data_IF_911671037585
#
_entry.id   IF_911671037585
#
_cell.length_a   1.000
_cell.length_b   1.000
_cell.length_c   1.000
_cell.angle_alpha   90.00
_cell.angle_beta   90.00
_cell.angle_gamma   90.00
#
_symmetry.space_group_name_H-M   'P 1'
#
loop_
_entity.id
_entity.type
_entity.pdbx_description
1 polymer ?
#
# COMPACT_ATOMS: atom_id res chain seq x y z
N UNK A 1 90.98 42.52 47.97
CA UNK A 1 90.71 42.14 46.85
C UNK A 1 89.61 42.55 46.09
N UNK A 2 89.90 43.70 45.43
CA UNK A 2 88.75 44.26 44.70
C UNK A 2 88.72 43.02 43.80
N UNK A 3 87.09 43.10 43.33
CA UNK A 3 86.60 41.94 42.60
C UNK A 3 86.99 42.70 40.89
N UNK A 4 87.21 42.01 39.85
CA UNK A 4 88.14 41.84 38.57
C UNK A 4 86.53 42.55 38.33
N UNK A 5 86.56 43.76 37.30
CA UNK A 5 85.61 44.30 36.56
C UNK A 5 85.03 43.90 35.64
N UNK A 6 83.84 42.79 35.08
CA UNK A 6 82.94 42.22 34.11
C UNK A 6 83.58 42.88 32.78
N UNK A 7 84.25 41.89 31.74
CA UNK A 7 84.58 42.79 30.57
C UNK A 7 83.13 42.93 29.92
N UNK A 8 83.12 43.98 29.00
CA UNK A 8 82.11 44.81 28.36
C UNK A 8 81.57 43.19 27.03
N UNK A 9 82.71 42.69 26.71
CA UNK A 9 82.22 41.56 25.54
C UNK A 9 81.33 41.05 26.30
N UNK A 10 81.57 39.82 27.74
CA UNK A 10 80.77 39.18 28.59
C UNK A 10 79.69 39.51 28.70
N UNK A 11 79.39 40.89 28.90
CA UNK A 11 77.66 41.47 28.88
C UNK A 11 77.07 40.96 27.85
N UNK A 12 77.64 41.75 26.56
CA UNK A 12 77.10 41.68 25.27
C UNK A 12 76.41 39.86 24.92
N UNK A 13 77.60 39.35 25.09
CA UNK A 13 77.17 38.22 24.71
C UNK A 13 76.03 37.61 25.71
N UNK A 14 76.10 37.73 27.08
CA UNK A 14 74.82 36.81 27.56
C UNK A 14 73.85 37.64 27.03
N UNK A 15 73.85 38.65 27.31
CA UNK A 15 72.65 40.12 26.50
C UNK A 15 72.22 38.89 25.56
N UNK A 16 73.07 38.76 24.47
CA UNK A 16 72.37 38.23 23.12
C UNK A 16 72.11 36.94 23.32
N UNK A 17 72.26 35.94 24.12
CA UNK A 17 71.82 35.00 24.12
C UNK A 17 70.78 34.49 24.94
N UNK A 18 70.56 35.64 26.07
CA UNK A 18 69.24 35.82 26.86
C UNK A 18 67.96 36.08 25.49
N UNK A 19 68.22 36.93 24.94
CA UNK A 19 67.82 37.60 23.76
C UNK A 19 67.03 36.45 22.62
N UNK A 20 68.16 35.83 22.25
CA UNK A 20 67.66 34.79 21.60
C UNK A 20 67.08 33.57 21.85
N UNK A 21 67.60 33.48 23.57
CA UNK A 21 66.57 32.00 24.00
C UNK A 21 65.10 32.45 23.76
N UNK A 22 65.11 33.88 24.23
CA UNK A 22 63.39 34.62 25.02
C UNK A 22 62.81 34.39 23.63
N UNK A 23 63.01 34.53 22.24
CA UNK A 23 62.42 34.71 20.66
C UNK A 23 62.52 33.51 20.43
N UNK A 24 63.73 32.56 21.26
CA UNK A 24 63.07 30.59 20.94
C UNK A 24 61.94 30.37 21.64
N UNK A 25 61.80 30.62 22.89
CA UNK A 25 60.85 30.17 23.99
C UNK A 25 58.94 30.97 23.27
N UNK A 26 59.31 32.46 23.08
CA UNK A 26 57.62 32.99 22.50
C UNK A 26 57.67 31.91 20.69
N UNK A 27 58.67 31.96 20.20
CA UNK A 27 58.19 31.21 18.79
C UNK A 27 57.71 29.74 19.23
N UNK A 28 58.39 29.28 19.67
CA UNK A 28 58.18 27.50 20.50
C UNK A 28 56.55 27.14 20.78
N UNK A 29 56.20 28.66 22.01
CA UNK A 29 54.97 28.65 22.60
C UNK A 29 54.21 28.80 21.25
N UNK A 30 54.10 30.26 20.42
CA UNK A 30 53.24 30.31 19.11
C UNK A 30 52.94 28.94 18.25
N UNK A 31 54.12 28.25 17.92
CA UNK A 31 54.02 26.87 17.63
C UNK A 31 53.20 26.38 18.13
N UNK A 32 53.41 25.71 19.55
CA UNK A 32 52.47 25.02 20.29
C UNK A 32 51.00 25.35 20.20
N UNK A 33 50.78 26.57 20.84
CA UNK A 33 49.69 27.19 19.83
C UNK A 33 48.73 27.14 18.94
N UNK A 34 49.33 26.87 17.81
CA UNK A 34 48.68 27.13 16.71
C UNK A 34 48.53 25.19 16.49
N UNK A 35 49.71 24.20 17.01
CA UNK A 35 49.62 22.88 16.69
C UNK A 35 48.30 22.53 17.68
N UNK A 36 47.78 22.99 18.67
CA UNK A 36 46.76 22.98 19.72
C UNK A 36 45.64 23.33 19.32
N UNK A 37 45.21 24.50 18.42
CA UNK A 37 43.92 24.98 17.78
C UNK A 37 43.87 24.11 16.71
N UNK A 38 44.78 24.08 15.70
CA UNK A 38 44.17 22.78 14.79
C UNK A 38 43.95 21.64 15.13
N UNK A 39 44.67 20.93 16.06
CA UNK A 39 44.39 19.35 16.63
C UNK A 39 43.11 19.73 16.89
N UNK A 40 42.15 20.79 17.79
CA UNK A 40 41.14 20.55 18.65
C UNK A 40 40.28 20.56 16.88
N UNK A 41 40.23 21.56 16.27
CA UNK A 41 39.76 21.46 15.20
C UNK A 41 39.57 20.60 14.06
N UNK A 42 40.87 19.31 13.90
CA UNK A 42 40.68 18.19 13.21
C UNK A 42 39.67 17.41 14.20
N UNK A 43 39.82 17.22 15.45
CA UNK A 43 38.91 16.30 16.56
C UNK A 43 37.19 16.65 16.24
N UNK A 44 37.15 18.24 16.12
CA UNK A 44 35.76 18.68 15.61
C UNK A 44 35.12 18.38 14.40
N UNK A 45 36.29 18.38 13.16
CA UNK A 45 35.84 18.12 11.93
C UNK A 45 35.86 16.81 12.06
N UNK A 46 36.06 16.06 12.30
CA UNK A 46 35.96 13.97 12.60
C UNK A 46 35.04 13.82 13.33
N UNK A 47 34.66 14.57 14.91
CA UNK A 47 33.75 13.68 15.32
C UNK A 47 32.18 14.18 14.17
N UNK A 48 32.40 15.61 13.34
CA UNK A 48 31.20 16.06 12.85
C UNK A 48 31.23 15.05 11.66
N UNK A 49 32.11 14.73 10.76
CA UNK A 49 31.99 13.45 9.64
C UNK A 49 31.40 12.59 10.07
N UNK A 50 32.06 11.75 11.38
CA UNK A 50 31.35 10.49 11.89
C UNK A 50 29.77 10.56 12.41
N UNK A 51 29.39 11.48 13.20
CA UNK A 51 28.23 12.25 13.19
C UNK A 51 27.12 12.03 11.62
N UNK A 52 28.08 12.75 10.83
CA UNK A 52 27.13 13.20 9.55
C UNK A 52 27.07 11.58 9.12
N UNK A 53 28.38 10.64 9.04
CA UNK A 53 27.72 9.10 8.63
C UNK A 53 26.91 8.51 9.55
N UNK A 54 26.55 8.66 10.53
CA UNK A 54 25.74 7.98 11.06
C UNK A 54 24.44 8.46 10.94
N UNK A 55 24.15 9.93 10.79
CA UNK A 55 22.97 10.22 10.40
C UNK A 55 22.45 9.90 8.75
N UNK A 56 23.87 9.75 7.82
CA UNK A 56 23.11 9.34 6.08
C UNK A 56 23.13 7.65 6.62
N UNK A 57 23.87 6.78 7.32
CA UNK A 57 23.35 5.45 7.43
C UNK A 57 21.70 5.09 8.10
N UNK A 58 21.42 5.86 8.92
CA UNK A 58 19.87 6.00 9.61
C UNK A 58 18.91 6.43 8.54
N UNK A 59 19.33 7.51 7.68
CA UNK A 59 18.56 7.88 6.62
C UNK A 59 18.26 7.22 5.64
N UNK A 60 19.58 6.34 5.27
CA UNK A 60 19.79 5.23 4.61
C UNK A 60 18.79 4.32 4.93
N UNK A 61 18.84 4.21 5.81
CA UNK A 61 17.95 2.51 6.69
C UNK A 61 16.14 2.81 6.86
N UNK A 62 16.01 3.75 6.70
CA UNK A 62 14.83 4.83 6.78
C UNK A 62 14.06 4.67 5.53
N UNK A 63 14.76 5.10 4.37
CA UNK A 63 14.61 5.17 2.87
C UNK A 63 13.78 3.87 2.64
N UNK A 64 14.94 2.83 2.94
CA UNK A 64 14.62 0.90 2.29
C UNK A 64 13.88 0.66 3.52
N UNK A 65 13.21 0.84 4.68
CA UNK A 65 12.24 0.71 5.27
C UNK A 65 10.81 1.07 4.73
N UNK A 66 10.65 2.43 4.25
CA UNK A 66 9.93 2.88 3.98
C UNK A 66 9.44 2.51 2.59
N UNK A 67 10.92 2.50 1.80
CA UNK A 67 10.25 1.68 0.39
C UNK A 67 9.69 0.37 0.46
N UNK A 68 10.23 -0.24 1.34
CA UNK A 68 9.77 -2.07 1.47
C UNK A 68 8.26 -1.91 2.17
N UNK A 69 7.71 -1.05 3.09
CA UNK A 69 6.39 -0.81 3.21
C UNK A 69 5.35 -0.53 2.38
N UNK A 70 5.64 0.88 1.79
CA UNK A 70 5.23 1.18 0.58
C UNK A 70 5.00 0.21 -0.41
N UNK A 71 5.80 -0.53 -1.16
CA UNK A 71 5.57 -1.82 -1.43
C UNK A 71 4.90 -2.85 -1.07
N UNK A 72 4.80 -2.91 -0.08
CA UNK A 72 3.72 -4.19 0.76
C UNK A 72 2.43 -3.44 1.03
N UNK A 73 2.40 -2.53 1.05
CA UNK A 73 0.75 -1.66 0.94
C UNK A 73 0.26 -1.55 -0.44
N UNK A 74 1.37 -1.01 -1.34
CA UNK A 74 0.83 -0.97 -2.96
C UNK A 74 0.17 -2.92 -3.36
N UNK A 75 1.04 -3.50 -2.97
CA UNK A 75 0.39 -4.99 -3.58
C UNK A 75 -0.30 -5.45 -3.19
N UNK A 76 -1.15 -5.09 -1.27
CA UNK A 76 -2.27 -5.52 -0.76
C UNK A 76 -3.27 -4.33 -0.92
N UNK A 77 -3.02 -3.43 -1.83
CA UNK A 77 -4.13 -2.67 -2.77
C UNK A 77 -4.50 -3.00 -3.74
N UNK A 78 -3.54 -3.53 -4.62
CA UNK A 78 -3.58 -4.54 -5.51
C UNK A 78 -4.36 -5.51 -5.81
N UNK A 79 -4.38 -6.32 -4.97
CA UNK A 79 -4.99 -7.22 -4.48
C UNK A 79 -6.67 -7.54 -4.19
N UNK A 80 -6.45 -6.06 -3.02
CA UNK A 80 -7.96 -5.98 -2.61
C UNK A 80 -8.86 -5.49 -3.76
N UNK A 81 -7.78 -4.72 -5.18
CA UNK A 81 -8.47 -3.96 -5.88
C UNK A 81 -9.22 -4.89 -6.94
N UNK A 82 -8.33 -5.83 -7.10
CA UNK A 82 -9.20 -7.29 -8.03
C UNK A 82 -9.73 -7.65 -7.61
N UNK A 83 -9.41 -8.11 -6.00
CA UNK A 83 -10.64 -9.30 -5.43
C UNK A 83 -12.11 -8.67 -5.68
N UNK A 84 -12.35 -7.17 -5.60
CA UNK A 84 -13.19 -6.60 -5.81
C UNK A 84 -13.95 -6.49 -7.39
N UNK A 85 -12.89 -6.18 -8.12
CA UNK A 85 -13.61 -6.43 -9.21
C UNK A 85 -13.51 -7.58 -9.65
N UNK A 86 -13.20 -8.51 -9.27
CA UNK A 86 -13.74 -10.26 -9.35
C UNK A 86 -14.93 -10.36 -8.97
N UNK A 87 -15.61 -9.97 -7.43
CA UNK A 87 -17.20 -10.46 -7.16
C UNK A 87 -17.14 -9.47 -7.83
N UNK A 88 -17.70 -8.02 -8.50
CA UNK A 88 -18.50 -6.89 -9.32
C UNK A 88 -18.71 -7.99 -10.08
N UNK A 89 -18.04 -7.91 -10.82
CA UNK A 89 -18.05 -9.26 -11.97
C UNK A 89 -18.91 -10.63 -12.04
N UNK A 90 -18.36 -10.97 -11.00
CA UNK A 90 -19.31 -12.29 -10.75
C UNK A 90 -20.86 -12.10 -10.62
N UNK A 91 -20.92 -10.94 -9.68
CA UNK A 91 -22.27 -10.17 -9.39
C UNK A 91 -23.10 -9.78 -10.70
N UNK A 92 -22.65 -8.87 -11.35
CA UNK A 92 -22.85 -8.77 -13.16
C UNK A 92 -23.16 -9.90 -13.82
N UNK A 93 -22.57 -10.76 -13.59
CA UNK A 93 -22.78 -11.98 -14.51
C UNK A 93 -23.89 -13.35 -14.18
N UNK A 94 -24.18 -12.96 -12.89
CA UNK A 94 -25.88 -13.14 -11.91
C UNK A 94 -26.87 -12.79 -12.42
N UNK A 95 -26.85 -11.51 -12.48
CA UNK A 95 -27.46 -10.76 -12.71
C UNK A 95 -27.91 -10.74 -14.22
N UNK A 96 -27.04 -10.78 -15.20
CA UNK A 96 -27.16 -11.04 -16.59
C UNK A 96 -28.13 -12.43 -17.05
N UNK A 97 -27.29 -13.74 -15.99
CA UNK A 97 -28.41 -14.75 -16.14
C UNK A 97 -29.86 -14.45 -15.72
N UNK A 98 -30.20 -13.99 -14.42
CA UNK A 98 -31.49 -13.54 -14.03
C UNK A 98 -31.98 -12.92 -15.48
N UNK A 99 -31.63 -11.86 -16.14
CA UNK A 99 -32.08 -11.08 -17.30
C UNK A 99 -32.84 -11.69 -17.97
N UNK A 100 -31.42 -12.70 -18.48
CA UNK A 100 -31.41 -13.36 -19.89
C UNK A 100 -33.04 -14.39 -19.40
N UNK A 101 -33.15 -14.92 -18.12
CA UNK A 101 -34.21 -16.21 -17.99
C UNK A 101 -35.46 -15.09 -17.85
N UNK A 102 -35.80 -13.81 -16.83
CA UNK A 102 -36.70 -13.10 -17.02
C UNK A 102 -37.17 -12.49 -18.52
N UNK A 103 -36.26 -12.46 -19.55
CA UNK A 103 -36.73 -12.07 -21.25
C UNK A 103 -37.00 -13.08 -21.66
N UNK A 104 -36.23 -14.27 -21.79
CA UNK A 104 -37.26 -15.32 -21.86
C UNK A 104 -38.48 -15.94 -21.48
N UNK A 105 -38.53 -15.47 -20.33
CA UNK A 105 -39.79 -16.17 -19.21
C UNK A 105 -41.04 -14.66 -20.07
N UNK A 106 -40.76 -13.81 -20.44
CA UNK A 106 -41.66 -12.73 -21.06
C UNK A 106 -42.24 -13.13 -22.78
N UNK A 107 -41.32 -13.96 -23.13
CA UNK A 107 -41.32 -14.44 -24.55
C UNK A 107 -42.49 -15.20 -24.17
N UNK A 108 -42.44 -16.23 -23.16
CA UNK A 108 -43.44 -17.51 -23.20
C UNK A 108 -44.79 -16.76 -23.02
N UNK A 109 -45.06 -15.65 -22.21
CA UNK A 109 -46.11 -15.27 -21.47
C UNK A 109 -46.53 -14.77 -22.71
N UNK A 110 -46.19 -13.80 -23.47
CA UNK A 110 -46.81 -13.19 -24.86
C UNK A 110 -46.97 -14.32 -25.93
N UNK A 111 -46.71 -15.49 -26.08
CA UNK A 111 -47.34 -16.60 -26.73
C UNK A 111 -48.36 -16.96 -26.38
N UNK A 112 -48.35 -17.10 -25.11
CA UNK A 112 -49.35 -17.92 -24.23
C UNK A 112 -50.56 -17.21 -23.47
N UNK A 113 -50.10 -16.04 -23.17
CA UNK A 113 -50.88 -14.70 -22.30
C UNK A 113 -51.13 -15.01 -21.14
N UNK A 114 -49.81 -16.04 -20.35
CA UNK A 114 -50.17 -16.45 -19.09
C UNK A 114 -49.40 -17.54 -19.21
N UNK A 115 -49.18 -18.30 -18.00
CA UNK A 115 -48.67 -19.42 -17.46
C UNK A 115 -49.23 -20.69 -18.26
N UNK A 116 -50.23 -20.98 -18.56
CA UNK A 116 -51.24 -21.95 -19.27
C UNK A 116 -51.07 -21.70 -20.78
N UNK A 117 -51.09 -22.91 -20.91
CA UNK A 117 -50.28 -23.55 -22.42
C UNK A 117 -48.95 -23.60 -22.76
N UNK A 118 -47.93 -23.32 -21.69
CA UNK A 118 -46.53 -23.86 -22.05
C UNK A 118 -46.45 -24.99 -22.36
N UNK A 119 -45.15 -25.37 -23.03
CA UNK A 119 -44.35 -26.87 -23.98
C UNK A 119 -44.06 -27.25 -22.55
N UNK A 120 -43.28 -28.44 -22.82
CA UNK A 120 -42.06 -29.07 -22.43
C UNK A 120 -40.93 -28.11 -22.63
N UNK A 121 -41.36 -28.34 -24.11
CA UNK A 121 -39.59 -27.71 -24.17
C UNK A 121 -39.63 -26.22 -23.69
N UNK A 122 -40.67 -25.42 -23.39
CA UNK A 122 -40.67 -23.98 -22.84
C UNK A 122 -39.91 -24.52 -21.42
N UNK A 123 -40.50 -25.20 -21.07
CA UNK A 123 -40.52 -25.27 -19.22
C UNK A 123 -38.79 -26.15 -19.28
N UNK A 124 -38.32 -26.42 -19.96
CA UNK A 124 -37.19 -27.43 -19.92
C UNK A 124 -36.02 -26.39 -20.39
N UNK A 125 -36.15 -25.62 -21.27
CA UNK A 125 -35.55 -24.09 -21.25
C UNK A 125 -35.79 -23.00 -20.12
N UNK A 126 -36.53 -23.00 -19.89
CA UNK A 126 -36.75 -22.02 -18.40
C UNK A 126 -35.83 -22.29 -17.33
N UNK A 127 -35.94 -23.35 -17.09
CA UNK A 127 -35.40 -24.57 -16.25
C UNK A 127 -33.96 -24.85 -16.27
N UNK A 128 -33.42 -24.60 -18.21
CA UNK A 128 -32.05 -24.62 -18.00
C UNK A 128 -31.39 -23.17 -17.87
N UNK A 129 -32.05 -22.04 -18.06
CA UNK A 129 -31.91 -21.09 -17.94
C UNK A 129 -31.82 -20.73 -16.52
N UNK A 130 -32.68 -20.82 -15.48
CA UNK A 130 -33.36 -20.73 -14.47
C UNK A 130 -32.06 -21.64 -13.31
N UNK A 131 -31.37 -23.05 -14.06
CA UNK A 131 -30.16 -23.65 -13.61
C UNK A 131 -28.97 -22.16 -13.90
N UNK A 132 -29.17 -21.76 -14.69
CA UNK A 132 -27.38 -20.76 -15.36
C UNK A 132 -27.71 -19.62 -14.48
N UNK A 133 -28.43 -19.30 -13.49
CA UNK A 133 -28.73 -18.64 -12.20
C UNK A 133 -27.50 -18.93 -11.28
N UNK A 134 -27.60 -20.03 -11.34
CA UNK A 134 -26.71 -20.66 -9.48
C UNK A 134 -27.44 -20.38 -8.42
N UNK A 135 -29.13 -20.25 -8.08
CA UNK A 135 -29.98 -20.41 -7.30
C UNK A 135 -31.24 -21.28 -7.44
N UNK A 136 -30.85 -22.44 -6.45
CA UNK A 136 -32.12 -23.60 -6.51
C UNK A 136 -33.00 -23.09 -6.11
N UNK A 137 -33.12 -21.85 -5.35
CA UNK A 137 -34.69 -21.17 -5.12
C UNK A 137 -35.38 -21.16 -6.57
N UNK A 138 -34.54 -20.53 -7.54
CA UNK A 138 -35.20 -19.88 -9.43
C UNK A 138 -35.70 -21.08 -9.62
N UNK A 139 -34.55 -22.30 -9.67
CA UNK A 139 -35.03 -23.51 -10.23
C UNK A 139 -36.56 -24.11 -9.73
N UNK A 140 -36.72 -24.56 -8.20
CA UNK A 140 -37.68 -24.46 -7.45
C UNK A 140 -39.01 -24.09 -7.90
N UNK A 141 -38.68 -22.53 -8.18
CA UNK A 141 -40.13 -22.17 -8.54
C UNK A 141 -40.49 -22.05 -9.69
N UNK A 142 -39.40 -22.24 -10.55
CA UNK A 142 -39.90 -22.81 -11.84
C UNK A 142 -40.45 -24.07 -12.21
N UNK A 143 -39.72 -25.30 -11.32
CA UNK A 143 -40.22 -26.15 -11.38
C UNK A 143 -41.94 -26.00 -10.84
N UNK A 144 -42.20 -25.78 -9.49
CA UNK A 144 -43.28 -25.05 -8.93
C UNK A 144 -44.03 -24.83 -10.04
N UNK A 145 -43.98 -23.79 -10.22
CA UNK A 145 -45.38 -22.89 -11.28
C UNK A 145 -45.22 -23.86 -12.36
N UNK A 146 -44.16 -24.71 -13.01
CA UNK A 146 -44.72 -25.66 -14.18
C UNK A 146 -45.60 -26.61 -13.58
N UNK A 147 -45.54 -27.30 -12.36
CA UNK A 147 -45.84 -28.54 -11.88
C UNK A 147 -47.51 -28.22 -11.59
N UNK A 148 -48.17 -27.15 -10.66
CA UNK A 148 -48.99 -26.77 -9.82
C UNK A 148 -50.12 -26.33 -10.82
N UNK A 149 -50.45 -26.49 -11.79
CA UNK A 149 -51.18 -25.80 -12.93
C UNK A 149 -52.60 -25.78 -12.28
N UNK A 150 -53.14 -26.77 -11.42
CA UNK A 150 -54.25 -25.98 -10.84
C UNK A 150 -54.20 -25.02 -9.52
N UNK A 151 -53.32 -24.18 -9.48
CA UNK A 151 -53.11 -22.71 -9.02
C UNK A 151 -53.34 -21.88 -9.85
N UNK A 152 -54.27 -20.84 -9.28
CA UNK A 152 -54.25 -19.37 -10.17
C UNK A 152 -53.04 -18.86 -11.20
N UNK A 153 -53.09 -19.01 -12.33
CA UNK A 153 -51.76 -18.39 -13.07
C UNK A 153 -50.99 -17.20 -12.67
N UNK A 154 -51.73 -16.14 -12.13
CA UNK A 154 -51.51 -14.66 -11.28
C UNK A 154 -50.62 -14.92 -10.08
N UNK A 155 -50.85 -15.83 -9.61
CA UNK A 155 -50.42 -16.27 -7.99
C UNK A 155 -49.26 -17.00 -8.56
N UNK A 156 -49.10 -17.70 -9.50
CA UNK A 156 -48.12 -18.63 -9.83
C UNK A 156 -46.99 -17.64 -10.26
N UNK A 157 -46.99 -16.53 -11.17
CA UNK A 157 -46.57 -15.74 -11.74
C UNK A 157 -45.87 -14.93 -10.70
N UNK A 158 -46.65 -14.22 -10.12
CA UNK A 158 -46.35 -13.40 -8.68
C UNK A 158 -44.92 -13.89 -8.11
N UNK A 159 -45.16 -15.27 -7.18
CA UNK A 159 -44.61 -15.98 -6.77
C UNK A 159 -42.58 -16.45 -7.49
N UNK A 160 -43.28 -16.28 -8.97
CA UNK A 160 -42.01 -16.82 -9.77
C UNK A 160 -40.96 -15.30 -9.62
N UNK A 161 -42.22 -14.16 -10.14
CA UNK A 161 -41.46 -12.69 -10.21
C UNK A 161 -40.60 -12.61 -8.94
N UNK A 162 -41.31 -12.57 -7.73
CA UNK A 162 -40.52 -12.57 -6.45
C UNK A 162 -39.68 -13.37 -6.22
N UNK A 163 -39.04 -14.38 -6.70
CA UNK A 163 -38.28 -15.32 -6.46
C UNK A 163 -36.84 -14.49 -7.54
N UNK A 164 -37.20 -13.92 -8.69
CA UNK A 164 -36.04 -13.24 -9.52
C UNK A 164 -35.84 -12.14 -8.59
N UNK A 165 -36.90 -10.89 -8.25
CA UNK A 165 -36.78 -10.44 -7.73
C UNK A 165 -35.83 -10.21 -6.23
N UNK A 166 -35.97 -11.35 -5.51
CA UNK A 166 -35.27 -11.56 -4.73
C UNK A 166 -33.59 -12.28 -5.05
N UNK A 167 -33.56 -12.85 -5.73
CA UNK A 167 -32.25 -13.88 -6.46
C UNK A 167 -31.35 -12.35 -7.09
N UNK A 168 -31.73 -11.42 -7.26
CA UNK A 168 -31.58 -9.88 -7.80
C UNK A 168 -30.97 -9.14 -6.47
N UNK A 169 -31.18 -9.13 -5.88
CA UNK A 169 -31.03 -8.34 -4.52
C UNK A 169 -30.61 -9.00 -3.70
N UNK A 170 -30.35 -10.20 -3.62
CA UNK A 170 -29.21 -11.59 -2.71
C UNK A 170 -28.15 -11.14 -3.52
N UNK A 171 -27.99 -10.94 -4.53
CA UNK A 171 -26.84 -11.11 -5.56
C UNK A 171 -25.97 -9.81 -5.56
N UNK A 172 -26.86 -8.31 -5.33
CA UNK A 172 -26.57 -7.18 -5.27
C UNK A 172 -25.94 -7.25 -4.38
N UNK A 173 -26.46 -7.56 -2.64
CA UNK A 173 -25.22 -7.50 -1.65
C UNK A 173 -24.42 -7.88 -1.54
#
# INVERSE_FOLDING_TARGET
MEPAKPSNKFKIAFFTTLVTTIVFLVAAAALGYVYYTKSQAYNDLNSANNKCKEEKAALEKQASSSSATLNQKLKTCEDQKKAALDTNKNKTDKVAAYNTLFSYFITVLRTHSGLNGWTDAEYQKARGLAQATEDQNMVDKTDWAWNHQEIDQVIRLADWLDAISVGITNTLK
#
